data_IF_428614267768
#
_entry.id   IF_428614267768
#
_cell.length_a   1.000
_cell.length_b   1.000
_cell.length_c   1.000
_cell.angle_alpha   90.00
_cell.angle_beta   90.00
_cell.angle_gamma   90.00
#
_symmetry.space_group_name_H-M   'P 1'
#
loop_
_entity.id
_entity.type
_entity.pdbx_description
1 polymer ?
#
# COMPACT_ATOMS: atom_id res chain seq x y z
N UNK A 1 -10.24 -15.84 7.98
CA UNK A 1 -9.13 -16.44 6.97
C UNK A 1 -8.61 -14.74 6.49
N UNK A 2 -7.75 -14.02 6.97
CA UNK A 2 -7.34 -12.73 6.49
C UNK A 2 -6.32 -12.98 5.17
N UNK A 3 -6.59 -12.03 4.23
CA UNK A 3 -5.75 -12.22 2.94
C UNK A 3 -4.78 -11.18 2.72
N UNK A 4 -3.48 -11.07 2.27
CA UNK A 4 -2.71 -9.77 1.81
C UNK A 4 -2.92 -8.62 1.35
N UNK A 5 -3.39 -7.36 2.13
CA UNK A 5 -3.65 -6.31 1.38
C UNK A 5 -5.19 -6.28 2.26
N UNK A 6 -4.96 -7.11 3.30
CA UNK A 6 -6.75 -6.78 4.24
C UNK A 6 -5.68 -5.60 5.18
N UNK A 7 -7.02 -4.70 5.33
CA UNK A 7 -6.80 -3.84 6.31
C UNK A 7 -7.28 -4.05 7.63
N UNK A 8 -6.03 -3.80 8.89
CA UNK A 8 -6.81 -4.78 10.29
C UNK A 8 -6.18 -3.43 11.26
N UNK A 9 -7.14 -3.74 12.34
CA UNK A 9 -6.57 -3.50 13.40
C UNK A 9 -6.06 -4.16 14.80
N UNK A 10 -5.32 -3.76 15.67
CA UNK A 10 -4.68 -4.93 16.94
C UNK A 10 -5.08 -4.15 17.78
N UNK A 11 -4.82 -5.01 19.39
CA UNK A 11 -5.22 -3.92 20.61
C UNK A 11 -6.04 -3.11 20.94
N UNK A 12 -7.24 -3.04 20.15
CA UNK A 12 -8.65 -2.00 20.09
C UNK A 12 -8.20 -1.14 19.47
N UNK A 13 -8.18 -0.89 18.30
CA UNK A 13 -7.19 0.07 17.73
C UNK A 13 -5.97 0.84 17.67
N UNK A 14 -4.93 0.43 18.48
CA UNK A 14 -3.90 1.23 19.09
C UNK A 14 -2.89 0.77 17.98
N UNK A 15 -2.96 -0.36 17.25
CA UNK A 15 -2.06 -0.53 16.01
C UNK A 15 -3.36 -0.88 14.56
N UNK A 16 -3.35 0.37 13.58
CA UNK A 16 -3.75 -0.20 12.41
C UNK A 16 -2.51 -0.45 10.96
N UNK A 17 -3.11 -1.36 10.71
CA UNK A 17 -1.99 -1.39 9.28
C UNK A 17 -2.69 -2.59 8.52
N UNK A 18 -1.96 -3.14 7.38
CA UNK A 18 -2.64 -3.68 6.14
C UNK A 18 -1.39 -5.64 6.48
N UNK A 19 -2.24 -6.59 6.46
CA UNK A 19 -1.60 -7.40 6.03
C UNK A 19 -1.00 -7.68 5.28
N UNK A 20 0.00 -8.04 5.07
CA UNK A 20 1.43 -7.83 4.29
C UNK A 20 2.36 -9.89 4.24
N UNK A 21 1.66 -10.65 4.62
CA UNK A 21 2.00 -11.94 4.86
C UNK A 21 1.03 -12.93 5.48
N UNK A 22 0.91 -14.07 5.01
CA UNK A 22 0.47 -15.28 5.79
C UNK A 22 1.21 -16.11 6.27
N UNK A 23 1.65 -16.82 7.52
CA UNK A 23 2.35 -17.25 7.85
C UNK A 23 2.18 -18.80 8.87
N UNK A 24 2.90 -19.60 8.77
CA UNK A 24 2.54 -20.90 10.11
C UNK A 24 2.76 -20.48 11.30
N UNK A 25 1.81 -21.13 12.38
CA UNK A 25 2.25 -20.32 13.68
C UNK A 25 2.44 -22.31 14.57
N UNK A 26 2.91 -22.48 15.55
CA UNK A 26 2.99 -23.61 16.40
C UNK A 26 1.60 -24.16 16.12
N UNK A 27 1.22 -25.07 16.77
CA UNK A 27 0.13 -25.67 17.17
C UNK A 27 -0.39 -26.11 15.20
N UNK A 28 -0.27 -25.96 14.10
CA UNK A 28 -1.05 -25.30 12.81
C UNK A 28 -2.27 -24.48 13.15
N UNK A 29 -1.26 -23.32 13.96
CA UNK A 29 -2.20 -22.11 13.95
C UNK A 29 -1.76 -21.34 12.59
N UNK A 30 -2.21 -19.85 12.01
CA UNK A 30 -1.99 -18.92 11.15
C UNK A 30 -1.56 -18.00 11.81
N UNK A 31 -0.59 -17.32 11.57
CA UNK A 31 -0.35 -15.63 12.08
C UNK A 31 -0.22 -14.86 10.95
N UNK A 32 -0.55 -13.61 10.94
CA UNK A 32 -0.27 -12.92 9.91
C UNK A 32 0.91 -11.62 9.89
N UNK A 33 1.68 -11.45 9.21
CA UNK A 33 2.27 -10.40 9.29
C UNK A 33 1.90 -9.07 9.03
N UNK A 34 1.73 -8.27 10.04
CA UNK A 34 0.66 -6.58 9.67
C UNK A 34 1.48 -5.47 9.51
N UNK A 35 2.00 -4.60 8.46
CA UNK A 35 2.84 -3.47 8.31
C UNK A 35 1.71 -2.45 8.56
N UNK A 36 2.47 -1.57 10.33
CA UNK A 36 1.51 -0.13 10.09
C UNK A 36 1.94 0.86 9.29
N UNK A 37 0.98 1.58 8.75
CA UNK A 37 0.41 2.84 8.48
C UNK A 37 1.38 4.00 8.72
N UNK A 38 2.72 3.77 9.05
CA UNK A 38 3.43 4.94 9.97
C UNK A 38 4.73 5.31 9.06
N UNK A 39 5.10 6.43 8.55
CA UNK A 39 6.11 6.73 7.79
C UNK A 39 7.86 6.28 8.05
N UNK A 40 7.83 5.31 9.34
CA UNK A 40 8.71 4.52 9.57
C UNK A 40 7.99 3.08 9.89
N UNK A 41 7.68 2.17 8.33
CA UNK A 41 6.64 0.86 8.46
C UNK A 41 7.54 0.00 9.50
N UNK A 42 6.69 -0.38 10.52
CA UNK A 42 6.91 -1.71 11.62
C UNK A 42 5.85 -2.30 10.92
N UNK A 43 6.41 -3.77 11.10
CA UNK A 43 5.79 -4.89 10.75
C UNK A 43 5.88 -5.89 11.94
N UNK A 44 4.60 -6.07 12.43
CA UNK A 44 4.79 -7.32 13.80
C UNK A 44 3.63 -8.24 13.09
N UNK A 45 3.70 -9.68 14.05
CA UNK A 45 3.26 -10.70 13.90
C UNK A 45 2.13 -10.96 14.81
N UNK A 46 0.96 -11.29 14.57
CA UNK A 46 -0.44 -11.40 15.14
C UNK A 46 -1.15 -12.64 14.93
N UNK A 47 -2.05 -13.14 15.69
CA UNK A 47 -2.31 -14.00 15.28
C UNK A 47 -4.41 -13.90 15.02
N UNK A 48 -4.76 -14.71 14.05
CA UNK A 48 -6.55 -14.01 13.65
C UNK A 48 -7.14 -13.44 14.74
N UNK A 49 -7.43 -14.06 16.11
CA UNK A 49 -7.77 -13.49 16.93
C UNK A 49 -7.97 -12.19 17.70
N UNK A 50 -6.29 -11.56 17.42
CA UNK A 50 -5.67 -10.79 17.68
C UNK A 50 -6.11 -9.50 16.99
N UNK A 51 -6.18 -9.51 15.97
CA UNK A 51 -6.63 -8.63 14.03
C UNK A 51 -8.47 -8.85 14.27
N UNK A 52 -8.68 -7.25 14.15
CA UNK A 52 -9.86 -6.79 14.03
C UNK A 52 -10.08 -6.63 12.23
N UNK A 53 -10.57 -6.65 11.64
CA UNK A 53 -10.94 -6.14 10.16
C UNK A 53 -11.51 -5.00 10.21
N UNK A 54 -10.56 -3.88 9.78
CA UNK A 54 -11.20 -2.25 9.68
C UNK A 54 -11.39 -1.87 8.14
N UNK A 55 -12.09 -1.07 8.36
CA UNK A 55 -12.25 -0.69 6.74
C UNK A 55 -10.57 0.73 6.73
N UNK A 56 -10.04 1.00 5.47
CA UNK A 56 -8.81 1.55 5.36
C UNK A 56 -9.16 2.65 5.35
N UNK A 57 -8.16 2.92 6.50
CA UNK A 57 -8.30 4.63 6.96
C UNK A 57 -8.40 5.71 6.10
N UNK A 58 -7.90 5.74 4.58
CA UNK A 58 -8.29 6.86 3.73
C UNK A 58 -8.59 5.12 2.34
N UNK A 59 -9.27 6.06 1.64
CA UNK A 59 -10.00 5.56 0.30
C UNK A 59 -9.26 6.15 -0.64
N UNK A 60 -9.18 5.73 -1.99
CA UNK A 60 -8.43 5.96 -3.27
C UNK A 60 -9.38 5.83 -4.43
N UNK A 61 -9.06 6.84 -4.96
CA UNK A 61 -9.91 7.52 -6.17
C UNK A 61 -9.23 7.59 -7.35
N UNK A 62 -9.92 7.56 -8.70
CA UNK A 62 -9.31 7.85 -10.11
C UNK A 62 -9.53 9.15 -10.06
N UNK A 63 -8.57 10.13 -10.79
CA UNK A 63 -7.62 10.95 -10.71
C UNK A 63 -7.60 12.04 -9.30
N UNK A 64 -7.00 11.33 -8.29
CA UNK A 64 -6.13 11.36 -7.82
C UNK A 64 -4.83 11.47 -7.56
N UNK A 65 -4.22 12.85 -6.93
CA UNK A 65 -2.80 12.42 -6.90
C UNK A 65 -2.31 12.36 -5.50
N UNK A 66 -1.42 10.90 -5.76
CA UNK A 66 -1.15 9.94 -4.78
C UNK A 66 0.85 9.84 -4.71
N UNK A 67 1.29 9.42 -4.21
CA UNK A 67 2.91 8.92 -4.11
C UNK A 67 2.45 7.77 -3.79
N UNK A 68 3.48 6.93 -4.76
CA UNK A 68 4.25 5.35 -4.93
C UNK A 68 5.40 5.22 -5.39
N UNK A 69 5.90 4.36 -4.71
CA UNK A 69 7.33 3.79 -4.74
C UNK A 69 8.41 5.24 -5.02
N UNK A 70 7.51 6.70 -3.99
CA UNK A 70 8.58 7.64 -3.71
C UNK A 70 8.74 8.64 -5.10
N UNK A 71 7.64 8.33 -6.19
CA UNK A 71 7.19 9.18 -6.57
C UNK A 71 5.70 9.44 -6.76
N UNK A 72 6.04 10.74 -6.82
CA UNK A 72 4.11 11.55 -7.13
C UNK A 72 3.70 11.26 -8.61
N UNK A 73 2.31 11.23 -8.81
CA UNK A 73 1.71 11.47 -10.00
C UNK A 73 -0.09 11.28 -9.66
N UNK A 74 -0.65 10.41 -10.70
CA UNK A 74 -2.03 10.55 -10.46
C UNK A 74 -2.45 9.07 -10.55
N UNK A 75 -3.60 8.43 -10.08
CA UNK A 75 -4.43 7.15 -10.67
C UNK A 75 -5.44 7.76 -11.53
N UNK A 76 -4.95 7.65 -12.85
CA UNK A 76 -5.93 6.77 -13.96
C UNK A 76 -6.68 6.20 -14.16
N UNK A 77 -6.81 5.15 -13.57
CA UNK A 77 -7.81 3.76 -14.30
C UNK A 77 -7.94 3.18 -12.51
N UNK A 78 -9.20 2.05 -12.45
CA UNK A 78 -9.14 1.30 -11.34
C UNK A 78 -9.51 0.46 -12.03
N UNK A 79 -8.68 -0.66 -11.73
CA UNK A 79 -8.92 -2.24 -12.39
C UNK A 79 -10.24 -2.84 -11.49
N UNK A 80 -10.47 -3.88 -12.53
CA UNK A 80 -11.76 -4.56 -12.06
C UNK A 80 -11.63 -5.87 -10.82
N UNK A 81 -9.97 -6.11 -10.08
CA UNK A 81 -9.34 -6.44 -9.46
C UNK A 81 -9.31 -5.75 -7.87
N UNK A 82 -9.72 -4.05 -8.34
CA UNK A 82 -10.16 -2.97 -7.15
C UNK A 82 -7.97 -2.57 -7.00
N UNK A 83 -7.52 -2.89 -7.71
CA UNK A 83 -5.57 -2.11 -8.11
C UNK A 83 -5.81 -1.24 -8.99
N UNK A 84 -5.24 -0.08 -8.89
CA UNK A 84 -5.24 1.17 -9.72
C UNK A 84 -3.94 1.10 -10.34
N UNK A 85 -4.00 1.87 -11.57
CA UNK A 85 -3.33 2.48 -12.66
C UNK A 85 -2.65 3.68 -12.31
N UNK A 86 -1.26 3.90 -11.85
CA UNK A 86 -0.67 4.66 -11.34
C UNK A 86 0.13 5.53 -12.81
N UNK A 87 0.18 6.83 -12.61
CA UNK A 87 1.03 7.25 -14.01
C UNK A 87 1.26 8.69 -12.85
N UNK A 88 3.15 8.38 -12.92
CA UNK A 88 4.07 9.23 -12.49
C UNK A 88 4.69 9.50 -14.03
N UNK A 89 4.93 11.31 -13.50
CA UNK A 89 5.81 12.12 -14.45
C UNK A 89 7.63 11.77 -14.26
N UNK A 90 8.24 11.42 -14.18
CA UNK A 90 9.82 11.25 -14.13
C UNK A 90 10.59 11.92 -15.14
N UNK A 91 11.72 12.50 -14.22
CA UNK A 91 12.68 13.08 -14.97
C UNK A 91 14.22 12.24 -15.37
N UNK A 92 14.37 11.87 -16.16
CA UNK A 92 15.44 11.26 -16.34
C UNK A 92 16.69 11.63 -16.09
N UNK A 93 17.70 10.89 -15.33
CA UNK A 93 18.85 11.82 -14.62
C UNK A 93 19.99 11.73 -15.90
N UNK A 94 20.87 12.99 -15.98
CA UNK A 94 21.05 13.20 -17.06
C UNK A 94 21.03 14.05 -18.50
N UNK A 95 19.99 14.39 -18.31
CA UNK A 95 19.18 15.30 -19.64
C UNK A 95 19.86 16.64 -19.48
N UNK A 96 20.75 17.50 -18.95
CA UNK A 96 21.09 18.23 -18.52
C UNK A 96 20.37 19.65 -17.91
N UNK A 97 20.64 20.83 -17.58
CA UNK A 97 20.15 21.71 -17.44
C UNK A 97 18.91 22.21 -18.06
N UNK A 98 19.33 22.32 -19.37
CA UNK A 98 18.54 23.18 -20.56
C UNK A 98 17.16 22.45 -21.44
N UNK A 99 17.19 20.75 -20.61
CA UNK A 99 15.95 20.26 -21.24
C UNK A 99 15.80 18.63 -20.77
N UNK A 100 15.38 18.59 -19.42
CA UNK A 100 14.58 17.82 -18.78
C UNK A 100 13.78 16.99 -19.58
N UNK A 101 14.41 16.00 -19.88
CA UNK A 101 13.56 14.69 -20.46
C UNK A 101 12.67 14.52 -19.64
N UNK A 102 11.54 14.77 -19.69
CA UNK A 102 10.03 14.10 -18.88
C UNK A 102 9.70 13.01 -19.61
N UNK A 103 9.59 11.87 -18.97
CA UNK A 103 9.02 10.67 -19.47
C UNK A 103 8.18 11.17 -18.21
N UNK A 104 7.10 9.67 -18.92
CA UNK A 104 6.08 9.03 -18.39
C UNK A 104 5.97 7.68 -17.87
N UNK A 105 6.12 7.26 -16.52
CA UNK A 105 5.86 6.12 -15.64
C UNK A 105 5.03 5.37 -15.73
N UNK A 106 4.32 4.25 -16.34
CA UNK A 106 3.13 3.91 -15.86
C UNK A 106 2.95 2.68 -14.76
N UNK A 107 2.49 2.39 -13.97
CA UNK A 107 2.23 0.70 -13.30
C UNK A 107 1.16 1.04 -12.95
N UNK A 108 0.78 0.01 -13.78
CA UNK A 108 -0.56 -1.32 -14.29
C UNK A 108 -1.60 -1.62 -13.00
N UNK A 109 -0.35 -1.81 -12.33
CA UNK A 109 -0.76 -2.52 -10.98
C UNK A 109 -0.47 -2.21 -9.49
N UNK A 110 -1.42 -1.20 -8.95
CA UNK A 110 -0.77 -0.92 -7.58
C UNK A 110 -2.28 -0.82 -6.74
N UNK A 111 -2.00 -1.72 -5.79
CA UNK A 111 -2.91 -2.27 -4.70
C UNK A 111 -2.99 -0.95 -3.85
N UNK A 112 -4.41 -1.35 -3.23
CA UNK A 112 -4.76 0.13 -2.01
C UNK A 112 -4.08 -0.33 -0.70
N UNK A 113 -2.99 -0.97 -0.84
CA UNK A 113 -2.00 -1.52 0.63
C UNK A 113 -0.81 -1.12 0.23
N UNK A 114 -0.50 -0.79 -0.95
CA UNK A 114 0.89 -0.16 -1.29
C UNK A 114 0.44 1.33 -1.40
N UNK A 115 -0.38 2.25 -1.75
CA UNK A 115 -1.13 3.14 -2.16
C UNK A 115 -0.97 3.86 -0.54
N UNK A 116 -1.77 3.38 0.58
CA UNK A 116 -1.91 3.31 2.13
C UNK A 116 -0.83 4.07 2.34
N UNK A 117 0.59 2.89 2.77
CA UNK A 117 1.97 2.96 2.40
C UNK A 117 2.75 3.95 2.32
N UNK A 118 2.39 4.72 1.18
CA UNK A 118 3.11 5.76 0.54
C UNK A 118 2.47 7.35 0.75
N UNK A 119 0.96 7.21 1.50
CA UNK A 119 -0.05 8.48 1.29
C UNK A 119 -0.73 8.66 2.50
N UNK A 120 -0.12 8.10 4.05
CA UNK A 120 -0.84 8.17 5.03
C UNK A 120 -0.32 9.46 5.90
#
# INVERSE_FOLDING_TARGET
MLTVGTPVSAHNGKFVGVVIGVQGAPEGKTAYRVASFSLLPQSYTFAESELEVTPPPKTFAVGQQVTVHGQQGELIEQNADGSFVFRAEIVLPGSGEIGHIRATHRYPHVTPDQLLRWNL
#
